data_IF_732209769164
#
_entry.id   IF_732209769164
#
_cell.length_a   1.000
_cell.length_b   1.000
_cell.length_c   1.000
_cell.angle_alpha   90.00
_cell.angle_beta   90.00
_cell.angle_gamma   90.00
#
_symmetry.space_group_name_H-M   'P 1'
#
loop_
_entity.id
_entity.type
_entity.pdbx_description
1 polymer ?
#
# COMPACT_ATOMS: atom_id res chain seq x y z
N UNK A 1 3.37 6.13 -6.53
CA UNK A 1 4.31 5.46 -5.57
C UNK A 1 4.14 4.03 -6.13
N UNK A 2 3.33 3.12 -6.48
CA UNK A 2 3.53 1.58 -7.33
C UNK A 2 4.46 1.85 -7.92
N UNK A 3 4.74 2.25 -9.64
CA UNK A 3 5.61 2.33 -10.28
C UNK A 3 6.88 2.48 -10.09
N UNK A 4 7.02 4.11 -9.17
CA UNK A 4 8.41 4.43 -8.16
C UNK A 4 8.83 2.97 -7.88
N UNK A 5 8.07 2.78 -6.79
CA UNK A 5 8.91 1.45 -6.34
C UNK A 5 9.33 0.24 -7.21
N UNK A 6 8.97 -0.10 -7.95
CA UNK A 6 8.79 -1.26 -8.68
C UNK A 6 10.27 -0.31 -9.72
N UNK A 7 10.68 0.78 -9.62
CA UNK A 7 11.99 1.77 -10.38
C UNK A 7 12.92 1.66 -9.37
N UNK A 8 12.53 1.77 -8.48
CA UNK A 8 13.51 1.75 -7.05
C UNK A 8 14.08 0.29 -7.33
N UNK A 9 13.26 -0.87 -7.57
CA UNK A 9 13.76 -1.77 -7.12
C UNK A 9 14.48 -2.57 -8.40
N UNK A 10 13.58 -2.48 -9.43
CA UNK A 10 15.03 -2.54 -11.12
C UNK A 10 16.06 -2.05 -11.06
N UNK A 11 16.37 -0.90 -10.78
CA UNK A 11 17.44 0.29 -10.77
C UNK A 11 18.33 0.03 -9.48
N UNK A 12 17.93 -0.16 -8.44
CA UNK A 12 18.96 -0.14 -7.05
C UNK A 12 18.97 -0.87 -6.65
N UNK A 13 18.03 -1.67 -6.38
CA UNK A 13 17.72 -2.80 -5.26
C UNK A 13 18.16 -3.90 -5.64
N UNK A 14 18.32 -4.18 -7.20
CA UNK A 14 18.69 -5.81 -7.92
C UNK A 14 20.43 -5.43 -8.20
N UNK A 15 20.73 -3.81 -8.37
CA UNK A 15 22.27 -3.82 -8.99
C UNK A 15 22.64 -3.76 -7.07
N UNK A 16 22.38 -3.47 -6.34
CA UNK A 16 23.18 -3.90 -5.12
C UNK A 16 23.54 -5.13 -4.68
N UNK A 17 22.10 -5.47 -4.94
CA UNK A 17 22.07 -7.62 -4.36
C UNK A 17 22.72 -8.50 -5.30
N UNK A 18 23.75 -7.59 -6.20
CA UNK A 18 23.99 -8.42 -7.75
C UNK A 18 22.79 -9.63 -8.57
N UNK A 19 21.77 -9.17 -8.55
CA UNK A 19 20.70 -10.31 -8.47
C UNK A 19 20.19 -10.59 -10.09
N UNK A 20 20.77 -11.57 -10.56
CA UNK A 20 20.67 -11.11 -12.23
C UNK A 20 19.52 -11.29 -12.15
N UNK A 21 18.80 -9.64 -13.66
CA UNK A 21 17.64 -10.04 -14.23
C UNK A 21 17.45 -10.55 -15.08
N UNK A 22 16.46 -11.40 -15.25
CA UNK A 22 16.49 -12.36 -16.47
C UNK A 22 15.27 -11.79 -17.12
N UNK A 23 14.58 -10.88 -16.75
CA UNK A 23 13.29 -10.46 -17.77
C UNK A 23 13.94 -9.20 -18.80
N UNK A 24 13.17 -9.02 -19.92
CA UNK A 24 13.45 -7.89 -20.14
C UNK A 24 12.80 -6.42 -19.64
N UNK A 25 13.98 -5.03 -20.32
CA UNK A 25 13.09 -4.24 -19.90
C UNK A 25 11.45 -4.16 -20.27
N UNK A 26 11.08 -4.46 -21.29
CA UNK A 26 9.91 -4.33 -22.21
C UNK A 26 8.77 -5.22 -20.88
N UNK A 27 9.02 -6.22 -20.54
CA UNK A 27 8.32 -7.00 -19.62
C UNK A 27 8.00 -6.45 -17.94
N UNK A 28 9.38 -5.82 -17.84
CA UNK A 28 9.00 -5.13 -16.33
C UNK A 28 8.08 -4.13 -16.96
N UNK A 29 7.77 -3.20 -17.98
CA UNK A 29 7.16 -2.37 -18.37
C UNK A 29 5.88 -2.86 -18.34
N UNK A 30 4.97 -4.09 -18.96
CA UNK A 30 4.74 -4.68 -19.13
C UNK A 30 3.81 -5.05 -18.06
N UNK A 31 4.53 -5.44 -16.72
CA UNK A 31 4.05 -6.18 -15.59
C UNK A 31 3.41 -4.53 -14.97
N UNK A 32 4.25 -3.48 -14.78
CA UNK A 32 4.09 -2.31 -14.23
C UNK A 32 3.05 -1.51 -14.76
N UNK A 33 2.55 -1.46 -15.80
CA UNK A 33 1.45 -0.88 -16.40
C UNK A 33 0.15 -1.91 -16.18
N UNK A 34 0.64 -3.37 -16.38
CA UNK A 34 -0.88 -3.87 -15.95
C UNK A 34 -1.56 -3.68 -14.55
N UNK A 35 -0.38 -3.67 -13.34
CA UNK A 35 -0.17 -3.57 -12.08
C UNK A 35 -1.45 -2.01 -11.95
N UNK A 36 -0.67 -0.93 -12.42
CA UNK A 36 -1.03 0.51 -12.59
C UNK A 36 -2.67 0.50 -13.31
N UNK A 37 -2.97 -0.60 -14.34
CA UNK A 37 -4.47 -0.80 -14.74
C UNK A 37 -5.10 -1.44 -13.91
N UNK A 38 -4.98 -2.75 -13.28
CA UNK A 38 -5.75 -3.01 -12.28
C UNK A 38 -5.84 -1.60 -10.96
N UNK A 39 -4.26 -1.31 -10.39
CA UNK A 39 -4.77 -0.41 -9.32
C UNK A 39 -5.85 1.10 -10.04
N UNK A 40 -5.73 1.39 -11.18
CA UNK A 40 -6.71 2.42 -11.45
C UNK A 40 -7.82 2.19 -11.42
N UNK A 41 -8.40 0.79 -12.09
CA UNK A 41 -9.67 0.10 -11.92
C UNK A 41 -10.14 0.34 -10.51
N UNK A 42 -9.29 -0.49 -9.51
CA UNK A 42 -9.97 -0.21 -8.01
C UNK A 42 -9.91 1.37 -7.56
N UNK A 43 -9.25 2.59 -7.93
CA UNK A 43 -9.47 3.64 -7.33
C UNK A 43 -10.78 4.41 -8.09
N UNK A 44 -10.95 3.87 -9.23
CA UNK A 44 -12.19 4.67 -10.26
C UNK A 44 -13.25 4.18 -9.23
N UNK A 45 -13.71 2.39 -8.92
CA UNK A 45 -14.51 2.23 -8.49
C UNK A 45 -14.69 2.93 -6.94
N UNK A 46 -13.43 2.39 -6.31
CA UNK A 46 -13.49 3.45 -5.21
C UNK A 46 -14.04 4.98 -5.15
N UNK A 47 -13.68 5.62 -5.64
CA UNK A 47 -14.12 7.06 -6.02
C UNK A 47 -14.98 7.10 -6.28
N UNK A 48 -16.11 5.71 -6.77
CA UNK A 48 -17.66 5.88 -7.69
C UNK A 48 -18.81 5.56 -6.33
N UNK A 49 -18.14 4.61 -5.44
CA UNK A 49 -18.97 4.10 -4.18
C UNK A 49 -18.81 5.38 -3.27
N UNK A 50 -17.57 6.22 -2.51
CA UNK A 50 -17.61 7.50 -1.99
C UNK A 50 -17.87 8.95 -2.50
N UNK A 51 -18.94 9.01 -3.38
CA UNK A 51 -18.95 10.09 -3.80
C UNK A 51 -20.55 10.65 -2.99
N UNK A 52 -21.21 9.67 -2.48
CA UNK A 52 -22.43 10.04 -1.18
C UNK A 52 -21.64 11.03 0.17
N UNK A 53 -20.63 9.48 0.72
CA UNK A 53 -19.54 9.38 1.66
C UNK A 53 -18.75 10.85 1.75
N UNK A 54 -18.02 11.37 0.45
CA UNK A 54 -17.60 12.21 0.46
C UNK A 54 -18.31 13.35 0.22
N UNK A 55 -19.45 13.65 -0.30
CA UNK A 55 -20.33 14.76 -0.49
C UNK A 55 -20.47 15.22 1.29
N UNK A 56 -20.86 14.11 2.12
CA UNK A 56 -21.77 14.31 3.65
C UNK A 56 -20.08 14.55 4.32
N UNK A 57 -18.84 14.28 4.00
CA UNK A 57 -17.85 14.71 4.51
C UNK A 57 -17.37 16.19 3.83
N UNK A 58 -18.32 16.79 2.95
CA UNK A 58 -17.31 17.87 2.45
C UNK A 58 -16.09 18.35 1.59
N UNK A 59 -16.14 16.88 1.15
CA UNK A 59 -14.66 16.37 0.11
C UNK A 59 -14.99 16.63 -1.34
N UNK A 60 -14.42 18.18 -1.72
CA UNK A 60 -14.55 18.18 -3.09
C UNK A 60 -13.67 17.03 -4.08
N UNK A 61 -14.86 16.57 -4.82
CA UNK A 61 -14.74 15.33 -6.20
C UNK A 61 -14.68 16.14 -7.23
N UNK A 62 -12.83 16.31 -7.78
CA UNK A 62 -12.82 17.03 -9.00
C UNK A 62 -13.02 16.29 -10.51
N UNK A 63 -13.90 14.64 -10.25
CA UNK A 63 -13.93 14.27 -11.51
C UNK A 63 -15.34 13.13 -11.37
N UNK A 64 -16.69 14.23 -10.45
CA UNK A 64 -18.09 13.45 -10.50
C UNK A 64 -18.37 13.17 -11.73
N UNK A 65 -18.37 13.74 -12.56
CA UNK A 65 -18.87 14.12 -13.85
C UNK A 65 -18.45 12.88 -14.76
N UNK A 66 -16.96 12.65 -14.62
CA UNK A 66 -16.63 11.41 -15.07
C UNK A 66 -17.17 9.96 -14.16
N UNK A 67 -17.28 10.00 -13.14
CA UNK A 67 -17.57 8.91 -12.59
C UNK A 67 -18.97 8.80 -12.76
N UNK A 68 -20.14 9.38 -13.37
CA UNK A 68 -21.42 8.95 -13.49
C UNK A 68 -21.52 9.04 -14.76
N UNK A 69 -20.61 9.30 -15.84
CA UNK A 69 -20.51 9.27 -17.06
C UNK A 69 -21.09 7.86 -17.57
N UNK A 70 -21.81 7.86 -18.75
CA UNK A 70 -21.90 6.30 -19.77
C UNK A 70 -20.88 5.41 -19.53
N UNK A 71 -19.66 6.37 -19.80
CA UNK A 71 -18.14 5.49 -20.03
C UNK A 71 -17.48 4.88 -19.07
N UNK A 72 -17.89 5.41 -17.62
CA UNK A 72 -17.36 4.96 -16.67
C UNK A 72 -17.17 3.21 -16.52
N UNK A 73 -18.10 2.81 -16.94
CA UNK A 73 -18.30 1.27 -17.35
C UNK A 73 -17.07 0.96 -18.15
N UNK A 74 -16.95 1.36 -19.24
CA UNK A 74 -16.21 0.86 -20.62
C UNK A 74 -14.72 1.49 -19.93
N UNK A 75 -14.45 2.38 -18.94
CA UNK A 75 -13.12 2.67 -18.65
C UNK A 75 -12.70 1.91 -17.29
N UNK A 76 -13.65 1.36 -16.74
CA UNK A 76 -13.53 0.33 -15.52
C UNK A 76 -12.85 -1.10 -16.07
N UNK A 77 -13.91 -1.24 -16.27
CA UNK A 77 -13.65 -2.85 -17.06
C UNK A 77 -12.64 -2.95 -18.05
N UNK A 78 -12.53 -1.83 -19.11
CA UNK A 78 -11.41 -1.93 -20.16
C UNK A 78 -10.01 -1.84 -18.80
N UNK A 79 -9.70 -0.87 -18.15
CA UNK A 79 -8.58 -1.09 -16.99
C UNK A 79 -8.41 -2.77 -15.99
N UNK A 80 -9.65 -2.92 -15.86
CA UNK A 80 -9.57 -4.24 -15.24
C UNK A 80 -9.13 -5.00 -16.00
N UNK A 81 -9.79 -5.58 -16.97
CA UNK A 81 -9.58 -6.84 -18.19
C UNK A 81 -8.27 -6.41 -18.61
N UNK A 82 -7.77 -5.50 -19.24
CA UNK A 82 -6.48 -5.36 -19.65
C UNK A 82 -5.04 -5.30 -18.59
N UNK A 83 -5.74 -5.01 -17.44
CA UNK A 83 -4.40 -5.42 -16.76
C UNK A 83 -4.49 -6.95 -16.15
N UNK A 84 -5.48 -7.05 -15.44
CA UNK A 84 -5.87 -8.93 -15.37
C UNK A 84 -5.13 -10.01 -16.26
N UNK A 85 -5.58 -9.40 -17.82
CA UNK A 85 -4.96 -10.37 -18.72
C UNK A 85 -4.02 -10.48 -18.98
N UNK A 86 -3.12 -8.90 -19.20
CA UNK A 86 -1.37 -8.45 -19.58
C UNK A 86 -0.43 -9.16 -17.85
N UNK A 87 -1.02 -8.93 -16.89
CA UNK A 87 -0.47 -9.41 -15.97
C UNK A 87 -0.33 -11.40 -15.34
N UNK A 88 -1.72 -11.37 -16.07
CA UNK A 88 -2.11 -12.86 -15.62
C UNK A 88 -0.90 -13.89 -16.77
N UNK A 89 -1.12 -13.08 -18.15
CA UNK A 89 -0.77 -14.31 -19.05
C UNK A 89 0.89 -14.10 -18.98
N UNK A 90 1.71 -12.79 -18.39
CA UNK A 90 2.91 -12.66 -18.07
C UNK A 90 3.34 -13.21 -17.17
N UNK A 91 2.46 -13.78 -16.37
CA UNK A 91 2.55 -14.59 -15.12
C UNK A 91 2.75 -16.02 -15.32
N UNK A 92 1.83 -16.29 -16.30
CA UNK A 92 1.70 -17.83 -16.88
C UNK A 92 3.06 -18.11 -17.84
N UNK A 93 3.24 -16.98 -18.56
CA UNK A 93 4.46 -17.22 -19.43
C UNK A 93 5.72 -17.47 -18.84
N UNK A 94 6.02 -17.05 -17.54
CA UNK A 94 7.06 -16.82 -16.88
C UNK A 94 7.10 -18.00 -15.89
N UNK A 95 5.86 -19.06 -15.31
CA UNK A 95 5.50 -19.95 -14.55
C UNK A 95 5.63 -19.27 -13.18
N UNK A 96 5.21 -18.13 -12.82
CA UNK A 96 5.67 -17.36 -11.35
C UNK A 96 3.86 -17.14 -11.06
N UNK A 97 3.70 -18.18 -10.54
CA UNK A 97 2.26 -18.61 -9.95
C UNK A 97 1.89 -17.47 -8.74
N UNK A 98 3.21 -17.03 -8.08
CA UNK A 98 2.67 -15.70 -6.77
C UNK A 98 2.01 -14.99 -7.49
N UNK A 99 2.66 -14.69 -8.86
CA UNK A 99 2.07 -13.00 -9.35
C UNK A 99 0.84 -13.38 -10.14
N UNK A 100 0.47 -14.51 -11.09
CA UNK A 100 -0.80 -14.89 -11.14
C UNK A 100 -1.71 -14.86 -9.76
N UNK A 101 -1.40 -15.43 -8.91
CA UNK A 101 -2.36 -15.61 -7.79
C UNK A 101 -2.66 -14.54 -7.18
N UNK A 102 -1.55 -12.73 -7.30
CA UNK A 102 -1.81 -11.71 -6.97
C UNK A 102 -2.59 -11.13 -8.28
N UNK A 103 -2.42 -11.21 -9.19
CA UNK A 103 -3.28 -10.42 -10.03
C UNK A 103 -4.97 -11.43 -9.81
N UNK A 104 -5.19 -12.25 -9.84
CA UNK A 104 -6.42 -12.92 -9.53
C UNK A 104 -6.81 -11.98 -8.19
N UNK A 105 -6.06 -12.10 -7.03
CA UNK A 105 -6.74 -12.06 -5.72
C UNK A 105 -7.21 -10.32 -5.99
N UNK A 106 -6.28 -9.68 -6.36
CA UNK A 106 -6.76 -8.29 -6.69
C UNK A 106 -8.00 -7.71 -7.11
N UNK A 107 -8.48 -8.82 -8.56
CA UNK A 107 -9.48 -8.96 -9.15
C UNK A 107 -10.58 -9.21 -8.28
N UNK A 108 -10.77 -10.17 -7.81
CA UNK A 108 -11.62 -10.81 -6.69
C UNK A 108 -11.95 -9.94 -5.61
N UNK A 109 -10.90 -9.53 -4.97
CA UNK A 109 -10.86 -8.36 -3.48
C UNK A 109 -11.20 -6.87 -4.60
N UNK A 110 -10.94 -6.78 -5.36
CA UNK A 110 -12.29 -5.60 -5.80
C UNK A 110 -13.19 -5.67 -6.42
N UNK A 111 -13.75 -6.88 -6.60
CA UNK A 111 -14.93 -7.25 -6.76
C UNK A 111 -15.71 -7.38 -5.21
N UNK A 112 -15.14 -8.10 -4.20
CA UNK A 112 -16.07 -8.39 -2.91
C UNK A 112 -15.80 -6.99 -2.45
N UNK A 113 -14.77 -5.95 -2.26
CA UNK A 113 -14.71 -4.75 -1.76
C UNK A 113 -15.63 -4.08 -1.71
N UNK A 114 -16.23 -3.82 -2.71
CA UNK A 114 -17.78 -3.18 -3.37
C UNK A 114 -18.47 -3.62 -3.07
N UNK A 115 -18.73 -4.92 -2.85
CA UNK A 115 -20.20 -4.88 -2.69
C UNK A 115 -20.24 -5.98 -1.29
N UNK A 116 -18.78 -5.88 -0.67
CA UNK A 116 -19.55 -6.91 0.88
C UNK A 116 -18.40 -6.41 1.66
N UNK A 117 -16.94 -5.84 1.50
CA UNK A 117 -15.97 -5.46 2.28
C UNK A 117 -15.57 -4.44 2.74
N UNK A 118 -16.11 -3.29 2.06
CA UNK A 118 -16.38 -2.00 2.39
C UNK A 118 -16.87 -1.92 3.54
N UNK A 119 -18.41 -2.25 3.59
CA UNK A 119 -19.42 -2.36 4.79
C UNK A 119 -18.86 -2.91 6.13
N UNK A 120 -18.05 -3.58 6.35
CA UNK A 120 -17.23 -4.60 7.33
C UNK A 120 -15.82 -4.26 8.18
N UNK A 121 -15.94 -3.92 9.46
CA UNK A 121 -15.17 -3.59 10.07
C UNK A 121 -13.26 -3.24 10.39
N UNK A 122 -12.95 -4.11 9.22
CA UNK A 122 -11.56 -4.08 9.02
C UNK A 122 -11.07 -4.84 7.93
N UNK A 123 -12.52 -5.71 7.61
CA UNK A 123 -11.79 -6.48 6.41
C UNK A 123 -11.30 -5.71 5.03
N UNK A 124 -12.12 -4.26 5.13
CA UNK A 124 -11.84 -3.46 3.65
C UNK A 124 -9.91 -3.28 4.24
N UNK A 125 -9.63 -2.60 4.91
CA UNK A 125 -8.48 -2.14 5.41
C UNK A 125 -7.84 -2.99 5.73
N UNK A 126 -7.63 -3.99 5.62
CA UNK A 126 -6.82 -5.33 5.54
C UNK A 126 -6.88 -5.97 3.88
N UNK A 127 -7.60 -5.81 2.80
CA UNK A 127 -7.51 -6.03 1.72
C UNK A 127 -6.83 -4.90 1.18
N UNK A 128 -7.14 -3.63 1.08
CA UNK A 128 -6.38 -2.76 0.32
C UNK A 128 -4.83 -2.65 0.80
N UNK A 129 -4.64 -3.07 1.99
CA UNK A 129 -3.52 -3.16 2.83
C UNK A 129 -2.35 -3.92 2.17
N UNK A 130 -3.26 -5.53 1.89
CA UNK A 130 -2.80 -6.76 1.47
C UNK A 130 -2.40 -6.38 -0.18
N UNK A 131 -3.23 -5.62 -0.60
CA UNK A 131 -2.92 -5.43 -2.25
C UNK A 131 -1.83 -4.73 -2.16
N UNK A 132 -1.61 -3.66 -1.53
CA UNK A 132 -0.46 -2.70 -1.80
C UNK A 132 0.63 -3.86 -1.24
N UNK A 133 0.58 -4.34 -0.24
CA UNK A 133 1.79 -5.47 -0.12
C UNK A 133 2.34 -6.69 -1.01
N UNK A 134 1.33 -7.14 -1.53
CA UNK A 134 1.53 -8.21 -3.00
C UNK A 134 1.83 -7.06 -3.92
N UNK A 135 1.43 -6.00 -4.31
CA UNK A 135 2.17 -5.22 -5.58
C UNK A 135 3.60 -5.00 -5.27
N UNK A 136 4.05 -5.25 -4.15
CA UNK A 136 5.40 -4.56 -3.85
C UNK A 136 6.47 -5.58 -4.19
N UNK A 137 5.92 -6.95 -3.95
CA UNK A 137 6.27 -8.76 -4.19
C UNK A 137 6.31 -8.77 -5.55
N UNK A 138 5.24 -8.22 -6.71
CA UNK A 138 4.97 -8.80 -7.93
C UNK A 138 6.01 -8.64 -8.77
N UNK A 139 6.74 -7.80 -8.81
CA UNK A 139 8.00 -7.34 -9.81
C UNK A 139 9.36 -8.26 -9.12
N UNK A 140 9.65 -7.94 -8.02
CA UNK A 140 10.57 -8.77 -7.61
C UNK A 140 10.21 -10.47 -7.64
N UNK A 141 8.97 -10.92 -7.49
CA UNK A 141 9.00 -12.43 -7.40
C UNK A 141 9.66 -13.27 -8.87
N UNK A 142 9.86 -12.20 -10.18
CA UNK A 142 10.25 -12.65 -11.55
C UNK A 142 11.42 -12.72 -11.79
N UNK A 143 12.34 -12.14 -10.42
CA UNK A 143 13.84 -12.17 -10.85
C UNK A 143 14.27 -12.97 -9.36
N UNK A 144 13.48 -13.07 -8.34
CA UNK A 144 14.07 -13.62 -6.84
C UNK A 144 13.11 -14.79 -6.71
N UNK A 145 13.44 -16.16 -6.36
CA UNK A 145 12.47 -17.12 -5.61
C UNK A 145 12.56 -16.22 -4.27
N UNK A 146 10.81 -16.26 -3.91
CA UNK A 146 10.21 -15.38 -2.51
C UNK A 146 10.12 -16.34 -1.54
N UNK A 147 10.21 -17.91 -2.09
CA UNK A 147 10.51 -18.62 -0.91
C UNK A 147 11.69 -18.95 -0.16
N UNK A 148 12.88 -18.57 -0.34
CA UNK A 148 14.02 -18.75 -0.24
C UNK A 148 14.62 -17.68 1.02
N UNK A 149 13.73 -17.89 2.34
CA UNK A 149 13.59 -16.94 3.35
C UNK A 149 15.57 -16.74 3.87
N UNK A 150 16.31 -17.83 3.75
CA UNK A 150 17.54 -17.21 3.92
C UNK A 150 18.08 -16.44 2.83
N UNK A 151 18.24 -15.98 2.06
CA UNK A 151 18.08 -14.86 0.91
C UNK A 151 18.09 -13.33 1.81
N UNK A 152 19.46 -12.69 1.57
CA UNK A 152 18.93 -10.94 2.53
C UNK A 152 18.56 -10.54 1.20
N UNK A 153 18.28 -10.37 0.17
CA UNK A 153 17.40 -9.60 -1.16
C UNK A 153 16.05 -10.38 -0.53
N UNK A 154 15.43 -11.31 -0.29
CA UNK A 154 14.48 -11.81 0.23
C UNK A 154 13.68 -11.35 1.23
N UNK A 155 14.45 -11.15 2.33
CA UNK A 155 14.31 -10.68 3.95
C UNK A 155 13.63 -9.31 3.16
N UNK A 156 14.52 -8.55 3.23
CA UNK A 156 14.60 -6.95 2.69
C UNK A 156 13.36 -6.46 2.28
N UNK A 157 12.68 -7.60 1.02
CA UNK A 157 11.67 -7.05 -0.03
C UNK A 157 10.37 -7.64 0.97
N UNK A 158 10.77 -8.77 2.08
CA UNK A 158 9.12 -9.12 2.95
C UNK A 158 9.38 -7.64 3.87
N UNK A 159 10.12 -7.22 4.58
CA UNK A 159 10.00 -6.03 5.07
C UNK A 159 9.69 -5.08 4.68
N UNK A 160 10.02 -4.50 3.55
CA UNK A 160 9.63 -3.83 3.12
C UNK A 160 7.51 -3.87 2.70
N UNK A 161 7.64 -4.75 1.83
CA UNK A 161 5.73 -5.53 1.75
C UNK A 161 5.26 -5.33 3.08
N UNK A 162 5.55 -5.59 4.37
CA UNK A 162 4.72 -5.80 5.66
C UNK A 162 4.85 -4.27 5.95
N UNK A 163 6.28 -3.55 6.35
CA UNK A 163 6.04 -2.31 6.34
C UNK A 163 5.14 -0.91 6.03
N UNK A 164 5.07 -0.94 4.21
CA UNK A 164 3.90 -0.75 3.43
C UNK A 164 2.65 -1.31 3.54
N UNK A 165 1.96 -2.91 4.18
CA UNK A 165 1.01 -3.11 4.51
C UNK A 165 0.50 -2.43 5.75
N UNK A 166 1.32 -2.34 6.93
CA UNK A 166 1.24 -1.62 8.18
C UNK A 166 1.17 -0.27 8.21
N UNK A 167 1.57 0.04 7.69
CA UNK A 167 1.52 1.80 7.26
C UNK A 167 0.01 1.85 6.80
N UNK A 168 -0.27 1.30 5.55
CA UNK A 168 -1.20 1.65 5.10
C UNK A 168 -2.51 1.43 5.76
N UNK A 169 -2.77 -0.05 6.69
CA UNK A 169 -3.42 -0.11 7.92
C UNK A 169 -3.95 0.57 8.28
N UNK A 170 -3.14 1.45 8.87
CA UNK A 170 -2.98 2.68 10.02
C UNK A 170 -3.62 3.71 9.31
N UNK A 171 -3.19 3.74 7.88
CA UNK A 171 -3.66 4.95 7.00
C UNK A 171 -5.25 4.73 6.37
N UNK A 172 -5.39 3.31 6.78
CA UNK A 172 -7.28 3.46 6.37
C UNK A 172 -8.35 3.57 7.71
N UNK A 173 -7.45 2.87 8.57
CA UNK A 173 -8.32 3.64 9.96
C UNK A 173 -8.02 4.76 10.53
N UNK A 174 -7.02 5.82 10.06
CA UNK A 174 -7.15 7.14 10.99
C UNK A 174 -8.02 7.82 9.53
N UNK A 175 -8.27 7.02 8.34
CA UNK A 175 -8.98 7.99 7.29
C UNK A 175 -10.70 7.60 7.75
N UNK A 176 -11.15 6.07 8.34
CA UNK A 176 -12.18 5.93 8.77
C UNK A 176 -12.71 6.66 10.25
N UNK A 177 -11.69 7.25 11.12
CA UNK A 177 -11.69 8.14 11.75
C UNK A 177 -12.10 9.58 11.02
N UNK A 178 -11.16 9.93 10.06
CA UNK A 178 -11.86 11.05 9.41
C UNK A 178 -12.96 11.57 9.07
N UNK A 179 -13.35 10.39 8.44
CA UNK A 179 -15.04 10.09 7.54
C UNK A 179 -15.95 9.88 8.20
N UNK A 180 -15.92 9.60 9.58
CA UNK A 180 -16.65 8.76 10.33
C UNK A 180 -18.42 9.71 10.62
N UNK A 181 -18.69 10.51 9.87
CA UNK A 181 -19.62 11.05 9.75
C UNK A 181 -20.47 10.41 8.17
N UNK A 182 -19.49 10.88 7.62
CA UNK A 182 -20.31 10.26 6.30
C UNK A 182 -20.39 8.80 6.24
N UNK A 183 -19.47 8.12 6.73
CA UNK A 183 -19.50 6.86 7.12
C UNK A 183 -20.84 6.20 7.81
N UNK A 184 -21.15 6.77 8.83
CA UNK A 184 -22.26 6.65 9.49
C UNK A 184 -23.60 7.04 8.98
N UNK A 185 -23.54 8.29 8.64
CA UNK A 185 -24.69 8.61 7.76
C UNK A 185 -25.57 7.31 6.40
N UNK A 186 -24.22 6.67 5.82
CA UNK A 186 -24.88 5.47 4.74
C UNK A 186 -25.09 4.27 5.61
N UNK A 187 -24.68 4.24 7.13
CA UNK A 187 -24.50 3.06 7.77
C UNK A 187 -23.41 1.79 7.10
N UNK A 188 -22.54 2.43 6.98
CA UNK A 188 -20.87 1.25 7.20
C UNK A 188 -20.62 1.33 8.69
N UNK A 189 -20.21 0.25 8.82
CA UNK A 189 -19.72 -0.73 10.41
C UNK A 189 -18.05 -0.83 10.33
N UNK A 190 -18.00 1.00 9.86
CA UNK A 190 -16.48 0.80 10.11
C UNK A 190 -15.90 0.66 11.42
N UNK A 191 -14.80 0.48 12.04
CA UNK A 191 -13.85 0.50 13.21
C UNK A 191 -14.68 1.70 13.97
N UNK A 192 -14.38 3.01 13.57
CA UNK A 192 -14.69 3.62 14.89
C UNK A 192 -15.78 3.79 14.91
N UNK A 193 -16.69 3.81 14.22
CA UNK A 193 -17.96 3.17 14.44
C UNK A 193 -18.85 1.84 15.50
N UNK A 194 -18.16 1.21 14.82
CA UNK A 194 -18.64 0.12 15.67
C UNK A 194 -17.97 -0.04 17.43
N UNK A 195 -16.23 0.64 17.81
CA UNK A 195 -15.76 0.26 19.25
C UNK A 195 -15.82 1.67 19.11
N UNK A 196 -15.87 3.13 18.84
CA UNK A 196 -15.46 4.02 19.04
C UNK A 196 -14.52 4.94 18.64
N UNK A 197 -14.14 6.09 18.56
CA UNK A 197 -13.00 6.66 17.66
C UNK A 197 -11.47 6.31 18.87
N UNK A 198 -11.89 6.78 20.20
CA UNK A 198 -10.86 6.37 20.94
C UNK A 198 -10.19 5.01 21.20
N UNK A 199 -10.66 4.01 21.04
CA UNK A 199 -10.35 2.42 20.68
C UNK A 199 -9.60 2.55 19.51
N UNK A 200 -10.62 2.65 18.45
CA UNK A 200 -9.67 2.58 17.05
C UNK A 200 -8.53 3.62 16.81
N UNK A 201 -8.52 4.79 17.71
CA UNK A 201 -7.14 5.40 17.55
C UNK A 201 -6.01 4.59 18.49
N UNK A 202 -6.39 4.22 19.18
CA UNK A 202 -5.47 2.96 20.29
C UNK A 202 -4.73 1.72 19.26
N UNK A 203 -5.91 1.36 18.38
CA UNK A 203 -5.50 0.70 18.14
C UNK A 203 -4.27 0.90 16.83
N UNK A 204 -4.74 1.82 16.21
CA UNK A 204 -3.82 2.97 15.06
C UNK A 204 -2.10 3.06 15.89
N UNK A 205 -2.52 3.61 16.80
CA UNK A 205 -1.39 3.52 17.86
C UNK A 205 -0.35 2.64 17.91
N UNK A 206 -0.76 1.27 18.35
CA UNK A 206 -0.26 -0.09 18.84
C UNK A 206 0.34 -0.27 17.51
N UNK A 207 -0.35 -0.61 16.81
CA UNK A 207 -0.19 -1.36 14.90
C UNK A 207 1.25 -0.26 14.57
N UNK A 208 1.25 1.10 14.75
CA UNK A 208 2.38 2.06 14.40
C UNK A 208 3.52 1.76 15.25
N UNK A 209 3.32 2.04 16.48
CA UNK A 209 4.65 1.54 17.56
C UNK A 209 5.23 0.04 16.98
N UNK A 210 4.07 -0.68 16.87
CA UNK A 210 5.09 -2.52 16.09
C UNK A 210 5.89 -2.21 15.25
N UNK A 211 5.30 -1.11 14.28
CA UNK A 211 6.05 -0.96 13.01
C UNK A 211 7.30 -0.09 13.39
N UNK A 212 7.28 0.52 13.93
CA UNK A 212 8.59 1.49 14.42
C UNK A 212 9.43 0.69 15.10
N UNK A 213 8.99 -0.49 15.70
CA UNK A 213 10.03 -1.24 16.68
C UNK A 213 10.81 -2.43 15.63
N UNK A 214 9.89 -2.96 14.49
CA UNK A 214 10.49 -3.79 13.70
C UNK A 214 11.21 -3.23 12.67
N UNK A 215 10.57 -1.63 12.60
CA UNK A 215 11.93 -0.87 11.52
C UNK A 215 13.10 -0.96 12.28
N UNK A 216 12.83 -0.37 13.58
CA UNK A 216 14.50 -0.03 14.73
C UNK A 216 15.23 -1.71 14.71
N UNK A 217 14.32 -2.67 14.84
CA UNK A 217 15.08 -4.21 14.70
C UNK A 217 15.84 -4.30 13.14
N UNK A 218 15.31 -3.80 12.35
CA UNK A 218 15.22 -4.21 11.04
C UNK A 218 16.67 -3.72 11.03
N UNK A 219 16.64 -2.10 10.75
CA UNK A 219 17.26 -1.34 10.58
C UNK A 219 18.85 -1.42 11.32
N UNK A 220 18.97 -1.56 12.66
CA UNK A 220 19.97 -1.44 13.23
C UNK A 220 20.54 -2.97 13.22
N UNK A 221 19.87 -4.27 12.90
CA UNK A 221 20.45 -5.58 12.17
C UNK A 221 21.52 -5.66 11.29
N UNK A 222 20.85 -4.45 10.49
CA UNK A 222 21.69 -4.45 8.64
C UNK A 222 22.53 -3.55 8.46
N UNK A 223 22.25 -2.74 9.42
CA UNK A 223 23.62 -1.45 9.44
C UNK A 223 24.14 -0.77 10.46
N UNK A 224 24.15 -1.72 11.60
CA UNK A 224 25.14 -2.04 12.88
C UNK A 224 26.18 -1.04 12.29
N UNK A 225 26.80 -1.92 11.11
CA UNK A 225 28.13 -1.38 11.15
C UNK A 225 28.88 -0.47 10.01
N UNK A 226 27.45 0.51 9.80
CA UNK A 226 27.68 1.59 8.71
C UNK A 226 27.05 2.35 9.48
N UNK A 227 27.45 3.33 10.14
CA UNK A 227 26.91 4.82 11.52
C UNK A 227 26.14 5.70 10.25
N UNK A 228 26.87 5.84 9.30
CA UNK A 228 25.94 6.98 8.39
C UNK A 228 25.06 6.52 7.42
N UNK A 229 24.69 4.81 7.29
CA UNK A 229 23.62 4.53 6.81
C UNK A 229 22.14 4.29 8.32
N UNK A 230 22.81 3.55 8.75
CA UNK A 230 22.07 3.93 10.16
C UNK A 230 21.42 5.27 10.98
N UNK A 231 22.23 6.18 10.87
CA UNK A 231 21.70 7.71 11.00
C UNK A 231 20.83 8.07 9.94
N UNK A 232 21.01 7.71 8.55
CA UNK A 232 19.79 8.27 7.91
C UNK A 232 18.81 7.30 7.95
N UNK A 233 18.82 5.85 8.41
CA UNK A 233 17.35 5.48 8.15
C UNK A 233 16.83 5.79 9.87
N UNK A 234 17.38 6.39 10.92
CA UNK A 234 16.90 6.74 11.89
C UNK A 234 16.23 7.94 11.51
N UNK A 235 17.17 8.90 10.82
CA UNK A 235 16.47 10.46 10.69
C UNK A 235 15.06 10.23 9.26
N UNK A 236 15.17 9.57 8.71
CA UNK A 236 14.05 9.20 7.47
C UNK A 236 12.67 8.27 7.59
N UNK A 237 12.86 7.46 8.45
CA UNK A 237 12.49 6.26 8.50
C UNK A 237 12.20 6.48 9.76
N UNK A 238 12.62 6.04 11.15
CA UNK A 238 12.30 5.70 12.15
C UNK A 238 11.60 6.68 13.47
N UNK A 239 12.39 7.70 13.28
CA UNK A 239 12.30 9.11 13.93
C UNK A 239 10.58 9.79 13.01
N UNK A 240 10.50 9.80 11.97
CA UNK A 240 9.16 10.40 11.51
C UNK A 240 7.88 9.15 11.88
N UNK A 241 8.39 7.79 12.00
CA UNK A 241 7.35 7.07 12.45
C UNK A 241 6.60 7.30 13.97
N UNK A 242 8.03 7.02 14.80
CA UNK A 242 7.37 7.18 15.79
C UNK A 242 7.26 8.82 16.29
N UNK A 243 7.12 9.80 15.59
CA UNK A 243 6.17 11.24 15.94
C UNK A 243 5.10 10.80 15.47
N UNK A 244 4.46 10.01 14.41
CA UNK A 244 3.94 9.66 13.69
C UNK A 244 2.70 9.12 14.81
N UNK A 245 3.27 8.03 15.56
CA UNK A 245 2.33 7.55 16.55
C UNK A 245 2.69 8.38 17.58
N UNK A 246 3.19 9.24 18.36
CA UNK A 246 2.88 10.26 19.34
C UNK A 246 1.65 11.32 18.69
N UNK A 247 1.37 12.01 17.44
CA UNK A 247 0.46 12.31 16.66
C UNK A 247 -0.92 11.68 16.64
N UNK A 248 -0.83 10.05 16.73
CA UNK A 248 -1.49 9.68 16.48
C UNK A 248 -2.80 9.76 17.88
N UNK A 249 -1.66 9.44 19.16
CA UNK A 249 -2.22 9.31 19.93
C UNK A 249 -2.71 10.69 20.64
N UNK A 250 -2.56 11.78 20.17
CA UNK A 250 -3.21 13.04 20.71
C UNK A 250 -3.77 13.53 19.57
N UNK A 251 -4.21 13.02 18.88
CA UNK A 251 -5.57 13.10 17.97
C UNK A 251 -6.98 13.36 18.53
N UNK A 252 -7.79 14.67 17.89
CA UNK A 252 -8.82 14.27 18.42
C UNK A 252 -9.92 14.51 17.45
N UNK A 253 -9.49 15.58 16.75
CA UNK A 253 -10.18 16.67 15.73
C UNK A 253 -10.39 15.72 14.34
N UNK A 254 -11.32 16.23 13.39
CA UNK A 254 -10.85 15.51 12.15
C UNK A 254 -9.81 16.31 11.52
N UNK A 255 -9.29 17.52 11.33
CA UNK A 255 -8.27 17.60 11.19
C UNK A 255 -7.20 17.20 11.66
N UNK A 256 -6.95 16.83 12.54
CA UNK A 256 -5.55 16.02 12.92
C UNK A 256 -5.64 14.66 12.34
N UNK A 257 -6.47 13.85 12.32
CA UNK A 257 -6.41 12.49 11.49
C UNK A 257 -5.98 12.96 10.03
N UNK A 258 -6.63 14.50 9.07
CA UNK A 258 -6.40 14.60 8.12
C UNK A 258 -4.57 14.72 7.70
N UNK A 259 -4.00 15.25 8.84
CA UNK A 259 -3.07 15.23 8.76
C UNK A 259 -2.28 14.21 9.09
N UNK A 260 -2.51 13.64 9.66
CA UNK A 260 -1.88 12.30 10.10
C UNK A 260 -1.76 11.36 9.05
N UNK A 261 -2.87 11.00 8.56
CA UNK A 261 -3.16 10.27 6.85
C UNK A 261 -2.18 11.13 5.72
N UNK A 262 -1.81 12.46 5.86
CA UNK A 262 -0.94 13.01 4.80
C UNK A 262 0.11 12.54 4.83
N UNK A 263 0.56 12.91 6.45
CA UNK A 263 1.88 12.39 7.49
C UNK A 263 2.16 10.95 6.80
N UNK A 264 1.34 9.85 6.84
CA UNK A 264 1.54 8.55 6.84
C UNK A 264 2.14 8.41 5.49
N UNK A 265 1.49 9.08 4.39
CA UNK A 265 1.68 9.09 2.99
C UNK A 265 2.91 9.50 2.91
N UNK A 266 3.41 10.57 2.63
CA UNK A 266 5.17 11.20 3.22
C UNK A 266 5.61 9.79 3.48
N UNK A 267 5.19 9.32 4.74
CA UNK A 267 6.63 8.67 5.58
C UNK A 267 6.56 7.03 4.65
N UNK A 268 5.51 6.80 3.99
CA UNK A 268 5.13 5.53 3.20
C UNK A 268 6.64 5.74 2.14
N UNK A 269 6.86 7.18 1.80
CA UNK A 269 7.53 7.60 0.49
C UNK A 269 8.81 7.44 0.92
N UNK A 270 9.08 7.74 2.05
CA UNK A 270 10.54 7.92 2.53
C UNK A 270 10.92 6.32 2.73
N UNK A 271 10.32 5.76 3.62
CA UNK A 271 10.17 3.89 3.67
C UNK A 271 10.31 3.39 2.11
N UNK A 272 9.95 3.91 0.88
CA UNK A 272 10.55 3.32 0.08
C UNK A 272 11.70 3.80 -1.09
N UNK A 273 11.94 5.34 -0.53
CA UNK A 273 13.23 6.07 -0.70
C UNK A 273 14.07 5.47 -0.31
N UNK A 274 14.22 4.62 1.20
CA UNK A 274 14.97 4.13 1.97
C UNK A 274 15.87 2.75 1.34
N UNK A 275 15.16 2.58 -0.02
CA UNK A 275 15.89 1.31 -0.46
C UNK A 275 17.17 1.76 -0.92
N UNK A 276 17.68 3.20 -1.69
CA UNK A 276 18.49 3.79 -1.84
C UNK A 276 19.39 4.11 -0.97
N UNK A 277 19.83 3.36 0.47
CA UNK A 277 20.05 3.48 1.30
C UNK A 277 20.84 2.22 1.08
N UNK A 278 20.39 0.59 0.34
CA UNK A 278 21.29 0.10 0.37
C UNK A 278 21.90 0.10 -0.77
N UNK A 279 21.79 0.96 -1.83
CA UNK A 279 23.13 1.21 -2.74
C UNK A 279 24.87 0.87 -2.39
N UNK A 280 25.03 1.70 -1.06
CA UNK A 280 26.01 2.23 -0.20
C UNK A 280 26.18 0.73 0.30
N UNK A 281 25.41 -0.28 0.58
CA UNK A 281 26.09 -1.49 1.43
C UNK A 281 27.33 -2.41 0.63
#
# INVERSE_FOLDING_TARGET
MLFLTACLIYWSFFSTFKVEQNISFSIFLLINLSLLAVSAAGYLINDKHDIQTDAINQKTKKHISLLNSPHFKKLYFGLLITGFISGSFISIIYSNWFALFSYFFAVVTLHFYNSHLKKRLLLGNLATSLLISLAILIYPSFEIDLLNFESHPTRILYFFALSSFLINLVREIIKDMEDIKGDYAIGLDTLPILIGKERSKNISFFIMMISSIVSILFYTFYFLQNAYLLFSAYLFVIIPSVIIAYLISQSKFKKDYSRISFALKIHAGFGLLSILLFHWF
#
